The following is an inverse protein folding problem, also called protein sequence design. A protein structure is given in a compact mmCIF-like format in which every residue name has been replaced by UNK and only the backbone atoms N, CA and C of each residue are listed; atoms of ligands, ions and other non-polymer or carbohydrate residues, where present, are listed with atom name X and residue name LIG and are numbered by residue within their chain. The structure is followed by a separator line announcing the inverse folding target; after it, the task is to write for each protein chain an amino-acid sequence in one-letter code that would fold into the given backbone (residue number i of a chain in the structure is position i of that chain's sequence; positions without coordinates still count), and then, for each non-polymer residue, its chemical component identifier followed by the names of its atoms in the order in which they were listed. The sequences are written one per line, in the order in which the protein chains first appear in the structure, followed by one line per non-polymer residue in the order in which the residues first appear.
data_IF_749567149386
#
_entry.id   IF_749567149386
#
_cell.length_a   1.000
_cell.length_b   1.000
_cell.length_c   1.000
_cell.angle_alpha   90.00
_cell.angle_beta   90.00
_cell.angle_gamma   90.00
#
_symmetry.space_group_name_H-M   'P 1'
#
loop_
_entity.id
_entity.type
_entity.pdbx_description
1 polymer ?
#
# COMPACT_ATOMS: atom_id res chain seq x y z
N UNK A 1 14.23 56.66 11.49
CA UNK A 1 13.94 55.11 12.21
C UNK A 1 13.02 54.37 11.56
N UNK A 2 11.91 54.54 11.16
CA UNK A 2 11.22 54.05 10.75
C UNK A 2 11.33 52.98 9.71
N UNK A 3 12.18 53.65 8.35
CA UNK A 3 12.49 52.60 7.38
C UNK A 3 13.46 52.06 7.45
N UNK A 4 14.17 52.14 8.47
CA UNK A 4 15.55 50.96 8.63
C UNK A 4 14.68 49.47 9.55
N UNK A 5 13.44 49.80 10.84
CA UNK A 5 12.73 49.13 11.12
C UNK A 5 12.22 47.88 10.15
N UNK A 6 11.48 48.70 9.16
CA UNK A 6 10.70 48.48 7.87
C UNK A 6 11.73 47.31 7.35
N UNK A 7 13.02 47.48 6.57
CA UNK A 7 14.01 46.81 6.04
C UNK A 7 14.40 45.65 7.11
N UNK A 8 14.44 45.37 8.23
CA UNK A 8 15.07 44.95 9.50
C UNK A 8 14.07 43.81 9.20
N UNK A 9 12.51 43.68 9.39
CA UNK A 9 11.45 42.86 9.38
C UNK A 9 11.67 42.37 8.08
N UNK A 10 12.31 43.09 6.96
CA UNK A 10 11.54 42.38 5.35
C UNK A 10 12.73 41.18 5.38
N UNK A 11 13.78 41.63 6.30
CA UNK A 11 15.16 40.65 6.10
C UNK A 11 14.81 39.64 6.93
N UNK A 12 14.19 39.53 8.48
CA UNK A 12 14.30 38.64 9.33
C UNK A 12 12.89 37.91 8.66
N UNK A 13 12.07 38.31 8.49
CA UNK A 13 10.85 37.51 7.29
C UNK A 13 11.69 36.63 6.04
N UNK A 14 12.40 37.54 5.70
CA UNK A 14 13.10 36.33 4.00
C UNK A 14 13.82 35.01 4.83
N UNK A 15 14.72 35.60 5.94
CA UNK A 15 15.67 34.04 6.75
C UNK A 15 14.68 33.86 7.06
N UNK A 16 13.41 33.81 7.62
CA UNK A 16 12.92 32.17 7.74
C UNK A 16 12.08 31.42 6.62
N UNK A 17 12.25 31.97 5.60
CA UNK A 17 11.99 31.02 4.59
C UNK A 17 13.68 29.96 3.90
N UNK A 18 14.51 30.45 4.82
CA UNK A 18 16.02 29.54 4.53
C UNK A 18 15.67 27.93 5.26
N UNK A 19 15.43 27.13 4.47
CA UNK A 19 15.46 25.39 4.73
C UNK A 19 14.48 24.71 5.20
N UNK A 20 13.30 24.55 4.85
CA UNK A 20 13.02 23.41 4.88
C UNK A 20 13.80 22.03 4.15
N UNK A 21 14.95 21.96 4.30
CA UNK A 21 15.82 20.38 4.60
C UNK A 21 14.67 19.78 4.83
N UNK A 22 13.92 19.01 3.83
CA UNK A 22 13.24 17.16 4.06
C UNK A 22 14.32 16.52 5.18
N UNK A 23 13.96 16.33 6.42
CA UNK A 23 14.20 15.35 6.75
C UNK A 23 14.57 14.33 6.00
N UNK A 24 15.91 13.84 5.82
CA UNK A 24 16.13 12.65 5.45
C UNK A 24 15.45 11.27 6.32
N UNK A 25 14.78 10.62 5.75
CA UNK A 25 14.22 9.96 6.40
C UNK A 25 15.32 8.45 6.42
N UNK A 26 15.36 7.61 7.41
CA UNK A 26 16.42 6.59 7.73
C UNK A 26 15.69 5.33 7.68
N UNK A 27 15.65 4.84 6.57
CA UNK A 27 15.46 3.57 6.13
C UNK A 27 16.21 2.24 7.00
N UNK A 28 14.90 1.35 7.44
CA UNK A 28 15.70 -0.01 7.21
C UNK A 28 15.43 -1.07 6.44
N UNK A 29 15.93 -1.90 6.67
CA UNK A 29 15.77 -3.34 5.26
C UNK A 29 15.51 -4.61 5.91
N UNK A 30 14.91 -5.09 5.03
CA UNK A 30 14.46 -6.37 5.29
C UNK A 30 14.84 -7.05 3.71
N UNK A 31 16.15 -8.15 3.42
CA UNK A 31 16.44 -8.18 2.18
C UNK A 31 16.79 -10.18 2.07
N UNK A 32 16.96 -10.29 0.92
CA UNK A 32 17.41 -12.00 0.88
C UNK A 32 18.49 -12.42 2.21
N UNK A 33 19.36 -11.30 2.19
CA UNK A 33 20.60 -11.68 3.23
C UNK A 33 19.48 -12.04 4.76
N UNK A 34 18.55 -11.21 5.19
CA UNK A 34 17.83 -11.60 6.05
C UNK A 34 17.07 -12.66 6.11
N UNK A 35 16.94 -13.33 5.01
CA UNK A 35 16.35 -14.62 4.76
C UNK A 35 14.96 -14.65 4.25
N UNK A 36 14.95 -13.08 3.41
CA UNK A 36 13.70 -13.32 2.76
C UNK A 36 13.79 -14.23 1.23
N UNK A 37 12.89 -14.90 0.94
CA UNK A 37 12.38 -15.24 -0.17
C UNK A 37 12.88 -14.85 -1.44
N UNK A 38 13.01 -13.75 -1.76
CA UNK A 38 12.96 -12.66 -2.88
C UNK A 38 12.81 -11.38 -2.91
N UNK A 39 13.51 -10.79 -3.60
CA UNK A 39 13.11 -9.07 -3.60
C UNK A 39 12.30 -8.41 -4.12
N UNK A 40 11.39 -9.18 -4.46
CA UNK A 40 10.31 -8.57 -4.91
C UNK A 40 9.11 -8.62 -4.62
N UNK A 41 8.80 -7.46 -3.29
CA UNK A 41 7.66 -7.75 -2.78
C UNK A 41 6.67 -7.06 -3.35
N UNK A 42 5.59 -7.83 -3.31
CA UNK A 42 4.41 -7.86 -4.31
C UNK A 42 2.80 -7.28 -3.51
N UNK A 43 2.84 -7.80 -2.28
CA UNK A 43 2.16 -7.63 -0.97
C UNK A 43 2.72 -7.50 0.47
N UNK A 44 2.42 -6.83 1.39
CA UNK A 44 2.34 -7.05 2.84
C UNK A 44 0.91 -6.94 3.50
N UNK A 45 1.49 -7.58 4.70
CA UNK A 45 -0.13 -7.66 5.61
C UNK A 45 0.51 -7.61 6.95
N UNK A 46 0.01 -7.20 7.79
CA UNK A 46 0.33 -6.47 9.37
C UNK A 46 -1.08 -7.62 10.17
N UNK A 47 -0.87 -8.89 10.85
CA UNK A 47 -1.98 -9.47 11.67
C UNK A 47 -2.17 -8.91 12.77
N UNK A 48 -2.90 -9.29 13.29
CA UNK A 48 -3.40 -9.01 14.95
C UNK A 48 -2.30 -8.71 15.89
N UNK A 49 -1.44 -9.97 15.21
CA UNK A 49 -0.55 -10.49 16.13
C UNK A 49 0.90 -9.75 16.53
N UNK A 50 0.67 -8.39 15.61
CA UNK A 50 2.11 -7.54 14.76
C UNK A 50 2.96 -8.50 13.78
N UNK A 51 2.68 -10.25 13.54
CA UNK A 51 3.18 -10.13 12.37
C UNK A 51 3.41 -9.89 11.21
N UNK A 52 4.25 -9.55 10.31
CA UNK A 52 4.52 -9.00 9.09
C UNK A 52 4.52 -10.18 8.49
N UNK A 53 3.70 -10.10 6.94
CA UNK A 53 3.14 -11.25 5.89
C UNK A 53 4.15 -10.90 4.96
N UNK A 54 4.93 -11.09 4.47
CA UNK A 54 5.06 -10.47 2.95
C UNK A 54 5.25 -11.88 1.65
N UNK A 55 4.60 -11.27 0.73
CA UNK A 55 3.99 -11.97 -0.22
C UNK A 55 5.25 -11.54 -1.65
N UNK A 56 6.09 -12.64 -2.00
CA UNK A 56 6.88 -12.49 -3.11
C UNK A 56 6.57 -13.29 -4.16
N UNK A 57 7.31 -13.37 -5.41
CA UNK A 57 6.80 -14.06 -6.47
C UNK A 57 7.84 -15.86 -6.11
N UNK A 58 8.45 -15.79 -4.77
CA UNK A 58 8.51 -17.22 -4.33
C UNK A 58 8.43 -17.79 -2.77
N UNK A 59 7.28 -17.85 -2.85
CA UNK A 59 6.36 -17.47 -0.89
C UNK A 59 5.69 -16.82 -0.41
N UNK A 60 5.16 -17.03 0.24
CA UNK A 60 5.42 -15.98 1.51
C UNK A 60 5.92 -16.42 2.73
N UNK A 61 6.19 -15.15 2.85
CA UNK A 61 7.26 -14.90 4.34
C UNK A 61 6.84 -14.51 5.48
N UNK A 62 7.18 -14.99 6.52
CA UNK A 62 6.72 -14.37 8.18
C UNK A 62 7.23 -14.03 8.88
N UNK A 63 7.82 -12.61 8.96
CA UNK A 63 8.66 -11.89 9.95
C UNK A 63 8.29 -11.29 11.46
N UNK A 64 8.57 -11.93 11.80
CA UNK A 64 8.34 -11.93 13.93
C UNK A 64 9.21 -10.99 14.20
N UNK A 65 9.72 -10.22 13.80
CA UNK A 65 10.64 -9.23 14.43
C UNK A 65 11.92 -9.25 14.38
N UNK A 66 12.65 -10.99 14.24
CA UNK A 66 13.35 -11.62 14.92
C UNK A 66 14.06 -12.32 13.15
N UNK A 67 13.06 -13.29 12.90
CA UNK A 67 13.32 -14.33 12.09
C UNK A 67 12.28 -14.10 10.65
N UNK A 68 12.98 -14.39 9.70
CA UNK A 68 12.01 -14.71 8.31
C UNK A 68 11.58 -16.11 7.90
N UNK A 69 10.55 -17.11 8.72
CA UNK A 69 10.01 -18.31 8.10
C UNK A 69 9.38 -18.24 6.34
N UNK A 70 9.88 -18.56 5.60
CA UNK A 70 9.28 -18.97 4.09
C UNK A 70 8.44 -20.16 3.96
N UNK A 71 7.68 -20.01 3.53
CA UNK A 71 6.48 -21.09 3.14
C UNK A 71 6.33 -21.02 1.31
N UNK A 72 6.75 -22.02 1.22
CA UNK A 72 6.24 -22.38 -0.63
C UNK A 72 5.79 -24.02 -0.64
N UNK A 73 5.77 -23.49 -2.19
CA UNK A 73 5.12 -25.37 -2.89
C UNK A 73 6.22 -26.44 -2.44
N UNK A 74 5.52 -27.26 -1.78
CA UNK A 74 6.54 -28.49 -1.40
C UNK A 74 5.87 -29.41 -2.13
N UNK A 75 6.55 -30.10 -2.91
CA UNK A 75 5.56 -31.34 -4.18
C UNK A 75 5.54 -32.41 -3.20
N UNK A 76 4.21 -32.98 -3.42
CA UNK A 76 3.61 -33.82 -2.51
C UNK A 76 2.98 -33.63 -0.77
N UNK A 77 2.94 -32.32 -0.76
CA UNK A 77 2.73 -31.83 0.53
C UNK A 77 1.17 -31.10 0.44
N UNK A 78 0.11 -31.74 0.69
CA UNK A 78 -1.28 -31.16 0.35
C UNK A 78 -1.54 -29.99 1.33
N UNK A 79 -0.83 -29.92 2.16
CA UNK A 79 -0.49 -28.47 3.25
C UNK A 79 0.20 -27.70 2.92
N UNK A 80 1.07 -27.52 2.31
CA UNK A 80 1.88 -26.98 1.68
C UNK A 80 0.92 -25.81 0.59
N UNK A 81 1.46 -24.57 0.44
CA UNK A 81 1.58 -23.85 -0.72
C UNK A 81 1.25 -24.38 -2.12
N UNK A 82 0.40 -24.03 -3.27
CA UNK A 82 0.39 -25.28 -4.21
C UNK A 82 0.95 -24.09 -5.20
N UNK A 83 1.15 -22.91 -4.72
CA UNK A 83 2.24 -22.33 -6.09
C UNK A 83 2.83 -20.73 -5.23
N UNK A 84 4.09 -21.11 -6.00
CA UNK A 84 5.16 -19.69 -5.05
C UNK A 84 4.65 -18.24 -5.28
N UNK A 85 4.14 -17.88 -6.61
CA UNK A 85 3.42 -16.30 -6.15
C UNK A 85 2.79 -15.44 -5.79
N UNK A 86 2.92 -14.72 -4.73
CA UNK A 86 2.02 -14.41 -4.00
C UNK A 86 1.53 -12.79 -4.57
N UNK A 87 0.28 -12.88 -4.69
CA UNK A 87 0.43 -12.00 -5.43
C UNK A 87 -0.11 -10.49 -4.66
N UNK A 88 -1.11 -10.97 -3.60
CA UNK A 88 -1.96 -10.66 -2.48
C UNK A 88 -1.88 -11.34 -1.49
N UNK A 89 -2.34 -10.46 0.16
CA UNK A 89 -2.67 -11.21 1.56
C UNK A 89 -3.77 -10.19 1.47
N UNK A 90 -4.44 -10.77 2.22
CA UNK A 90 -5.58 -10.48 2.88
C UNK A 90 -5.96 -10.91 4.38
N UNK A 91 -6.51 -10.73 5.13
CA UNK A 91 -6.45 -11.17 6.41
C UNK A 91 -8.32 -11.48 7.42
N UNK A 92 -8.29 -12.22 7.48
CA UNK A 92 -9.89 -11.79 8.74
C UNK A 92 -9.49 -11.04 9.93
N UNK A 93 -8.21 -10.17 10.23
CA UNK A 93 -7.98 -10.30 11.83
C UNK A 93 -8.09 -11.06 12.87
N UNK A 94 -8.24 -12.27 12.88
CA UNK A 94 -8.43 -13.68 13.55
C UNK A 94 -7.67 -14.76 13.74
N UNK A 95 -7.74 -15.88 12.67
CA UNK A 95 -7.20 -16.85 12.73
C UNK A 95 -6.78 -17.07 11.16
N UNK A 96 -6.91 -17.01 10.08
CA UNK A 96 -6.70 -16.93 9.03
C UNK A 96 -6.34 -15.64 7.86
N UNK A 97 -5.37 -16.09 7.45
CA UNK A 97 -5.13 -14.91 5.82
C UNK A 97 -5.71 -15.70 4.59
N UNK A 98 -5.69 -14.91 3.58
CA UNK A 98 -6.16 -15.42 1.89
C UNK A 98 -5.22 -14.70 1.45
N UNK A 99 -4.58 -15.61 0.20
CA UNK A 99 -4.03 -15.31 -0.52
C UNK A 99 -3.98 -15.86 -1.75
N UNK A 100 -3.71 -14.69 -3.09
CA UNK A 100 -4.07 -14.56 -4.02
C UNK A 100 -3.03 -14.99 -4.60
N UNK A 101 -2.89 -16.25 -5.70
CA UNK A 101 -1.94 -16.51 -6.26
C UNK A 101 -1.81 -16.37 -7.77
N UNK A 102 -0.30 -16.77 -8.48
CA UNK A 102 -1.12 -16.47 -9.76
C UNK A 102 -2.07 -17.92 -10.39
N UNK A 103 -2.16 -19.12 -9.39
CA UNK A 103 -3.06 -19.82 -10.38
C UNK A 103 -4.47 -20.21 -9.40
N UNK A 104 -4.78 -19.22 -8.40
CA UNK A 104 -6.00 -19.42 -7.17
C UNK A 104 -5.97 -18.84 -6.39
N UNK A 105 -6.54 -18.75 -5.06
CA UNK A 105 -6.76 -18.68 -3.82
C UNK A 105 -6.72 -19.31 -2.80
N UNK A 106 -5.46 -19.13 -2.13
CA UNK A 106 -5.10 -20.00 -1.12
C UNK A 106 -5.34 -19.10 0.24
N UNK A 107 -6.35 -20.20 1.26
CA UNK A 107 -6.40 -19.43 3.15
C UNK A 107 -4.97 -20.37 3.63
N UNK A 108 -4.58 -19.49 4.40
CA UNK A 108 -3.43 -19.92 5.17
C UNK A 108 -3.72 -19.93 7.45
N UNK A 109 -4.30 -20.86 7.56
CA UNK A 109 -4.65 -20.72 9.01
C UNK A 109 -3.66 -21.16 9.89
N UNK A 110 -3.22 -19.63 10.68
CA UNK A 110 -2.49 -19.34 11.64
C UNK A 110 -2.09 -20.20 12.73
N UNK A 111 -3.21 -21.07 13.13
CA UNK A 111 -3.10 -21.56 14.27
C UNK A 111 -2.65 -22.97 13.76
N UNK A 112 -3.28 -23.75 12.90
CA UNK A 112 -2.64 -25.01 12.29
C UNK A 112 -1.48 -25.15 11.54
N UNK A 113 -1.20 -23.91 10.86
CA UNK A 113 -0.36 -23.57 10.20
C UNK A 113 -0.39 -24.18 8.66
N UNK A 114 -1.20 -24.79 8.23
CA UNK A 114 -1.41 -25.36 6.84
C UNK A 114 -2.47 -24.04 5.80
N UNK A 115 -2.16 -24.91 4.61
CA UNK A 115 -2.46 -24.51 3.87
C UNK A 115 -4.13 -24.60 3.17
N UNK A 116 -4.87 -24.37 2.86
CA UNK A 116 -5.79 -25.19 1.71
C UNK A 116 -6.17 -24.10 1.01
N UNK A 117 -6.25 -24.96 -0.64
CA UNK A 117 -6.36 -24.60 -1.80
C UNK A 117 -8.12 -24.30 -1.76
N UNK A 118 -8.49 -23.14 -2.03
CA UNK A 118 -9.66 -22.73 -2.23
C UNK A 118 -10.68 -22.74 -3.26
N UNK A 119 -9.78 -21.73 -4.26
CA UNK A 119 -10.47 -22.14 -5.84
C UNK A 119 -8.98 -21.55 -6.41
N UNK A 120 -8.77 -22.68 -7.83
CA UNK A 120 -7.57 -22.62 -9.15
C UNK A 120 -8.31 -22.24 -9.97
N UNK A 121 -7.91 -21.09 -10.80
CA UNK A 121 -8.21 -20.32 -11.94
C UNK A 121 -7.10 -18.93 -11.90
N UNK A 122 -7.79 -18.45 -12.95
CA UNK A 122 -7.02 -16.99 -13.15
C UNK A 122 -8.56 -15.99 -12.24
N UNK A 123 -7.73 -15.12 -11.11
CA UNK A 123 -8.34 -14.82 -10.41
C UNK A 123 -7.58 -13.22 -10.01
N UNK A 124 -8.46 -12.50 -10.80
CA UNK A 124 -7.63 -10.98 -10.71
C UNK A 124 -7.65 -10.12 -9.31
N UNK A 125 -8.39 -10.63 -8.23
CA UNK A 125 -8.12 -9.73 -7.27
C UNK A 125 -8.84 -10.17 -5.68
N UNK A 126 -8.51 -9.92 -4.77
CA UNK A 126 -8.95 -10.56 -3.67
C UNK A 126 -9.53 -9.38 -2.72
N UNK A 127 -10.41 -9.44 -1.81
CA UNK A 127 -10.69 -8.56 -0.43
C UNK A 127 -11.48 -8.99 0.71
N UNK A 128 -10.79 -8.93 1.73
CA UNK A 128 -11.75 -9.30 2.91
C UNK A 128 -12.58 -8.13 3.72
N UNK A 129 -13.80 -8.28 3.85
CA UNK A 129 -14.77 -7.39 4.70
C UNK A 129 -16.04 -8.28 5.21
N UNK A 130 -16.17 -9.11 6.64
CA UNK A 130 -16.92 -9.53 6.95
C UNK A 130 -17.20 -10.97 5.63
N UNK A 131 -16.17 -11.39 4.92
CA UNK A 131 -15.95 -12.43 4.51
C UNK A 131 -15.29 -12.01 2.98
N UNK A 132 -14.77 -13.25 2.70
CA UNK A 132 -13.90 -13.13 1.31
C UNK A 132 -14.27 -13.00 0.00
N UNK A 133 -13.86 -11.98 -0.68
CA UNK A 133 -14.88 -11.49 -2.04
C UNK A 133 -13.50 -11.84 -3.02
N UNK A 134 -13.67 -12.20 -4.04
CA UNK A 134 -13.03 -12.45 -5.17
C UNK A 134 -13.29 -11.67 -6.47
N UNK A 135 -12.59 -10.93 -7.62
CA UNK A 135 -12.87 -10.17 -8.76
C UNK A 135 -12.35 -11.85 -9.66
N UNK A 136 -13.06 -11.95 -10.77
CA UNK A 136 -13.01 -12.59 -11.59
C UNK A 136 -13.47 -11.94 -13.45
N UNK A 137 -12.47 -11.23 -13.90
CA UNK A 137 -13.12 -10.69 -15.07
C UNK A 137 -13.87 -9.28 -14.53
N UNK A 138 -15.29 -9.56 -15.06
CA UNK A 138 -15.93 -8.11 -14.76
C UNK A 138 -17.22 -8.82 -13.42
N UNK A 139 -16.46 -9.57 -12.66
CA UNK A 139 -17.35 -10.61 -11.86
C UNK A 139 -17.30 -10.28 -10.51
N UNK A 140 -17.74 -10.26 -9.33
CA UNK A 140 -17.21 -10.45 -8.12
C UNK A 140 -18.21 -11.25 -7.62
N UNK A 141 -16.99 -12.42 -6.47
CA UNK A 141 -17.72 -13.60 -6.45
C UNK A 141 -17.77 -13.43 -4.56
N UNK A 142 -18.12 -13.90 -3.68
CA UNK A 142 -17.93 -14.08 -1.94
C UNK A 142 -18.39 -15.69 -1.86
N UNK A 143 -16.92 -16.09 -1.25
CA UNK A 143 -17.16 -16.97 -0.31
C UNK A 143 -17.68 -17.26 0.56
N UNK A 144 -18.78 -18.26 0.42
CA UNK A 144 -19.76 -19.09 1.49
C UNK A 144 -18.77 -20.21 2.18
N UNK A 145 -18.60 -20.13 3.43
CA UNK A 145 -18.09 -21.08 4.51
C UNK A 145 -19.28 -21.78 4.47
N UNK A 146 -20.35 -21.99 4.59
CA UNK A 146 -21.12 -23.42 4.90
C UNK A 146 -21.00 -24.53 3.70
N UNK A 147 -20.74 -24.01 2.68
CA UNK A 147 -21.03 -24.81 1.21
C UNK A 147 -19.38 -24.52 0.77
N UNK A 148 -18.43 -23.99 0.76
CA UNK A 148 -16.62 -23.87 0.85
C UNK A 148 -16.67 -23.78 -0.73
N UNK A 149 -17.99 -22.76 -1.37
CA UNK A 149 -17.92 -22.45 -2.55
C UNK A 149 -17.84 -20.48 -2.71
N UNK A 150 -17.38 -20.30 -4.04
CA UNK A 150 -17.88 -18.91 -4.75
C UNK A 150 -19.25 -18.78 -5.09
N UNK A 151 -19.82 -17.88 -4.24
CA UNK A 151 -21.33 -17.79 -5.04
C UNK A 151 -21.84 -16.00 -5.86
N UNK A 152 -21.37 -16.18 -6.68
CA UNK A 152 -21.60 -14.91 -7.83
C UNK A 152 -22.45 -13.61 -6.90
N UNK A 153 -21.55 -12.75 -6.54
CA UNK A 153 -22.51 -12.07 -5.55
C UNK A 153 -23.06 -10.72 -6.63
N UNK A 154 -21.94 -9.94 -7.55
CA UNK A 154 -22.45 -8.86 -8.62
C UNK A 154 -21.70 -9.06 -9.75
N UNK A 155 -22.14 -8.68 -10.96
CA UNK A 155 -21.81 -8.38 -12.14
C UNK A 155 -21.53 -7.19 -12.79
N UNK A 156 -20.51 -6.61 -13.26
CA UNK A 156 -20.22 -5.36 -13.84
C UNK A 156 -21.05 -5.91 -15.36
N UNK A 157 -21.35 -4.46 -15.86
CA UNK A 157 -21.96 -4.36 -17.68
C UNK A 157 -20.67 -4.18 -18.05
N UNK A 158 -20.87 -4.88 -18.93
CA UNK A 158 -19.20 -5.13 -20.42
C UNK A 158 -18.36 -6.06 -20.58
N UNK A 159 -18.18 -6.44 -21.58
CA UNK A 159 -17.36 -8.08 -21.60
C UNK A 159 -16.09 -7.98 -21.68
N UNK A 160 -15.33 -6.77 -21.43
CA UNK A 160 -13.82 -6.44 -21.21
C UNK A 160 -13.41 -6.25 -20.16
N UNK A 161 -13.94 -6.17 -19.39
CA UNK A 161 -13.94 -5.58 -17.76
C UNK A 161 -13.10 -6.48 -16.89
N UNK A 162 -11.80 -5.91 -16.08
CA UNK A 162 -11.35 -6.93 -15.09
C UNK A 162 -11.15 -6.01 -13.90
N UNK A 163 -11.53 -6.56 -12.87
CA UNK A 163 -12.03 -5.89 -11.97
C UNK A 163 -10.52 -6.36 -10.89
N UNK A 164 -9.79 -5.91 -10.47
CA UNK A 164 -8.38 -5.96 -10.06
C UNK A 164 -8.48 -5.30 -8.73
N UNK A 165 -9.14 -4.39 -8.41
CA UNK A 165 -8.67 -4.10 -6.31
C UNK A 165 -10.55 -3.77 -6.25
N UNK A 166 -10.90 -4.18 -5.17
CA UNK A 166 -12.05 -3.69 -4.55
C UNK A 166 -11.81 -3.22 -3.23
N UNK A 167 -13.33 -2.77 -2.54
CA UNK A 167 -13.17 -1.73 -1.34
C UNK A 167 -14.73 -1.43 -0.79
N UNK A 168 -15.02 -1.89 0.10
CA UNK A 168 -16.17 -1.63 0.63
C UNK A 168 -16.35 -0.44 1.68
N UNK A 169 -16.85 0.73 1.70
CA UNK A 169 -17.20 1.88 2.15
C UNK A 169 -18.35 2.73 2.55
N UNK A 170 -18.79 3.20 3.13
CA UNK A 170 -20.11 3.56 3.23
C UNK A 170 -21.36 2.88 3.07
N UNK A 171 -21.60 1.18 3.37
CA UNK A 171 -22.57 1.26 2.27
C UNK A 171 -22.75 0.76 0.55
N UNK A 172 -21.56 1.54 0.29
CA UNK A 172 -21.20 0.73 -1.18
C UNK A 172 -19.61 -0.14 -1.22
N UNK A 173 -19.96 -0.97 -2.57
CA UNK A 173 -18.53 -1.80 -2.64
C UNK A 173 -18.15 -1.08 -4.35
N UNK A 174 -17.26 -0.28 -3.81
CA UNK A 174 -15.98 0.24 -4.98
C UNK A 174 -14.97 -1.19 -5.65
N UNK A 175 -15.19 -0.94 -6.89
CA UNK A 175 -14.48 -1.74 -7.82
C UNK A 175 -14.06 -1.10 -8.70
N UNK A 176 -12.46 -1.22 -8.73
CA UNK A 176 -11.56 -0.43 -9.57
C UNK A 176 -11.56 -1.84 -10.70
N UNK A 177 -11.26 -0.98 -11.73
CA UNK A 177 -10.38 -1.68 -13.19
C UNK A 177 -9.34 -1.79 -13.59
N UNK A 178 -9.26 -2.46 -14.75
CA UNK A 178 -8.14 -2.37 -15.56
C UNK A 178 -7.74 -0.79 -16.40
N UNK A 179 -8.94 -0.83 -17.01
CA UNK A 179 -9.10 0.06 -18.07
C UNK A 179 -10.23 1.49 -18.24
N UNK A 180 -12.04 1.28 -16.96
CA UNK A 180 -12.44 1.77 -17.13
C UNK A 180 -12.48 2.66 -15.81
N UNK A 181 -11.70 2.55 -15.05
CA UNK A 181 -11.42 3.34 -13.59
C UNK A 181 -12.25 2.48 -12.94
N UNK A 182 -13.45 3.19 -11.65
CA UNK A 182 -13.76 3.12 -10.98
C UNK A 182 -15.34 2.52 -10.93
N UNK A 183 -16.11 1.76 -10.67
CA UNK A 183 -17.30 1.59 -10.41
C UNK A 183 -17.73 1.18 -8.93
N UNK A 184 -18.76 2.22 -8.64
CA UNK A 184 -19.42 1.78 -7.41
C UNK A 184 -20.83 1.42 -7.22
N UNK A 185 -21.01 0.53 -6.26
CA UNK A 185 -22.37 -0.35 -6.80
C UNK A 185 -22.54 -0.10 -5.04
N UNK A 186 -24.27 0.74 -4.72
CA UNK A 186 -24.62 0.57 -3.43
C UNK A 186 -25.04 -1.01 -3.24
N UNK A 187 -24.75 -1.36 -2.00
CA UNK A 187 -25.04 -2.91 -1.90
C UNK A 187 -26.46 -2.79 -1.49
N UNK A 188 -26.99 -2.22 -0.84
CA UNK A 188 -28.44 -2.56 -0.35
C UNK A 188 -29.34 -2.24 -1.56
N UNK A 189 -29.44 -1.57 -2.05
CA UNK A 189 -30.16 -0.70 -3.43
C UNK A 189 -29.98 -1.44 -4.68
N UNK A 190 -28.91 -1.76 -4.60
CA UNK A 190 -28.46 -2.73 -6.01
C UNK A 190 -27.87 -1.40 -7.15
N UNK A 191 -27.78 -0.46 -6.89
CA UNK A 191 -27.49 0.58 -8.06
C UNK A 191 -26.40 0.89 -8.36
N UNK A 192 -25.25 0.50 -9.53
CA UNK A 192 -24.33 0.96 -10.07
C UNK A 192 -23.99 2.66 -10.42
N UNK A 193 -22.85 3.23 -9.78
CA UNK A 193 -22.80 4.58 -10.70
C UNK A 193 -20.81 3.94 -11.24
N UNK A 194 -20.80 4.96 -11.91
CA UNK A 194 -19.16 5.04 -12.55
C UNK A 194 -18.84 6.20 -12.32
N UNK A 195 -18.43 6.72 -11.14
CA UNK A 195 -17.60 8.20 -10.28
C UNK A 195 -16.43 8.25 -11.17
N UNK A 196 -15.29 7.42 -11.73
CA UNK A 196 -14.45 7.49 -12.39
C UNK A 196 -14.39 6.96 -13.64
N UNK A 197 -14.50 7.82 -14.76
CA UNK A 197 -14.47 6.59 -16.10
C UNK A 197 -13.33 6.42 -16.57
N UNK A 198 -12.44 6.60 -16.59
CA UNK A 198 -11.26 5.92 -16.79
C UNK A 198 -9.90 5.63 -16.05
N UNK A 199 -9.24 4.88 -16.45
CA UNK A 199 -7.52 4.54 -15.70
C UNK A 199 -7.98 2.92 -15.41
N UNK A 200 -6.23 2.66 -15.04
CA UNK A 200 -5.98 1.34 -13.99
C UNK A 200 -5.78 1.72 -12.92
N UNK A 201 -6.82 1.01 -11.74
CA UNK A 201 -6.83 1.18 -10.74
C UNK A 201 -6.41 0.27 -9.48
N UNK A 202 -5.45 0.81 -8.85
CA UNK A 202 -3.86 -0.30 -8.53
C UNK A 202 -4.86 -0.50 -7.30
N UNK A 203 -5.29 0.47 -6.41
CA UNK A 203 -5.66 0.77 -4.62
C UNK A 203 -6.62 1.28 -3.95
N UNK A 204 -7.18 0.99 -3.11
CA UNK A 204 -8.44 1.58 -2.34
C UNK A 204 -7.59 1.96 -1.19
N UNK A 205 -7.57 2.89 0.05
CA UNK A 205 -7.14 3.02 0.85
C UNK A 205 -7.96 4.44 1.16
N UNK A 206 -8.58 3.86 2.37
CA UNK A 206 -9.52 4.53 3.47
C UNK A 206 -8.65 5.49 4.69
N UNK A 207 -8.54 6.77 5.15
CA UNK A 207 -8.16 7.24 6.17
C UNK A 207 -8.77 7.17 7.20
N UNK A 208 -8.14 7.64 8.34
CA UNK A 208 -8.73 7.49 9.59
C UNK A 208 -10.01 9.19 9.73
N UNK A 209 -10.23 10.17 8.50
CA UNK A 209 -10.80 10.64 8.52
C UNK A 209 -12.44 10.07 7.85
N UNK A 210 -12.08 9.20 7.50
CA UNK A 210 -13.36 8.87 6.44
C UNK A 210 -13.63 9.10 5.28
N UNK A 211 -11.92 9.43 4.21
CA UNK A 211 -11.84 10.00 3.13
C UNK A 211 -11.02 8.59 2.25
N UNK A 212 -11.38 8.66 1.16
CA UNK A 212 -11.20 7.31 0.02
C UNK A 212 -10.02 7.87 -0.92
N UNK A 213 -8.96 7.52 -0.35
CA UNK A 213 -7.70 7.63 -1.79
C UNK A 213 -7.79 6.37 -2.57
N UNK A 214 -7.64 6.31 -4.04
CA UNK A 214 -7.30 5.23 -4.96
C UNK A 214 -6.31 5.76 -5.81
N UNK A 215 -5.57 5.07 -5.84
CA UNK A 215 -4.59 4.74 -7.02
C UNK A 215 -4.66 4.42 -7.98
N UNK A 216 -3.54 4.98 -8.89
CA UNK A 216 -3.91 4.77 -10.79
C UNK A 216 -3.02 4.72 -10.83
N UNK A 217 -2.75 3.35 -12.23
CA UNK A 217 -1.65 3.11 -13.04
C UNK A 217 -1.66 4.32 -14.16
N UNK A 218 -0.89 5.48 -14.34
CA UNK A 218 -1.26 6.30 -14.96
C UNK A 218 -2.03 7.93 -15.42
N UNK A 219 -2.91 7.72 -13.95
CA UNK A 219 -3.74 8.75 -14.01
C UNK A 219 -3.67 9.68 -12.83
N UNK A 220 -2.52 9.42 -11.84
CA UNK A 220 -2.30 9.79 -10.41
C UNK A 220 -3.06 9.13 -9.15
N UNK A 221 -3.21 9.75 -8.16
CA UNK A 221 -4.06 9.94 -7.27
C UNK A 221 -5.46 10.47 -7.34
N UNK A 222 -6.71 9.74 -6.74
CA UNK A 222 -7.32 10.31 -6.70
C UNK A 222 -8.07 10.17 -5.32
N UNK A 223 -8.98 11.61 -4.81
CA UNK A 223 -9.17 11.39 -3.74
C UNK A 223 -10.26 11.55 -3.14
N UNK A 224 -11.07 11.01 -3.04
CA UNK A 224 -12.69 11.06 -2.94
C UNK A 224 -12.83 11.54 -1.32
N UNK A 225 -13.39 13.02 -1.13
CA UNK A 225 -13.93 13.39 0.26
C UNK A 225 -15.15 12.78 0.44
N UNK A 226 -15.25 13.53 2.38
CA UNK A 226 -16.26 12.58 2.74
C UNK A 226 -17.58 13.54 2.24
N UNK A 227 -17.58 14.72 1.92
CA UNK A 227 -18.73 15.22 0.94
C UNK A 227 -19.18 15.03 -0.80
N UNK A 228 -18.39 13.60 -1.02
CA UNK A 228 -18.17 13.21 -2.67
C UNK A 228 -17.88 13.76 -3.85
N UNK A 229 -16.90 14.92 -2.92
CA UNK A 229 -15.71 15.76 -4.44
C UNK A 229 -14.85 14.74 -4.36
N UNK A 230 -14.51 14.74 -5.85
CA UNK A 230 -13.07 14.12 -6.84
C UNK A 230 -12.51 14.75 -6.87
N UNK A 231 -11.13 14.74 -6.09
CA UNK A 231 -10.03 15.77 -6.54
C UNK A 231 -9.17 14.67 -6.94
N UNK A 232 -7.94 14.81 -7.89
CA UNK A 232 -7.16 14.55 -8.76
C UNK A 232 -5.84 15.23 -8.70
N UNK A 233 -4.55 14.50 -7.53
CA UNK A 233 -3.30 14.53 -8.30
C UNK A 233 -2.44 13.76 -8.53
N UNK A 234 -1.47 14.47 -9.64
CA UNK A 234 -0.65 14.55 -10.64
C UNK A 234 1.05 14.86 -10.20
N UNK A 235 1.32 13.88 -11.03
CA UNK A 235 3.23 14.16 -11.71
C UNK A 235 2.59 15.68 -12.08
N UNK A 236 4.11 16.86 -11.83
CA UNK A 236 3.99 17.97 -12.68
C UNK A 236 5.48 18.54 -12.17
N UNK A 237 6.07 18.52 -13.95
CA UNK A 237 7.58 18.64 -13.58
C UNK A 237 8.16 19.68 -13.04
N UNK A 238 6.96 20.88 -12.95
CA UNK A 238 7.36 22.35 -13.04
C UNK A 238 7.00 22.43 -11.35
N UNK A 239 6.07 21.70 -10.95
CA UNK A 239 5.98 21.63 -9.04
C UNK A 239 6.72 20.73 -8.23
N UNK A 240 7.97 21.40 -7.78
CA UNK A 240 8.78 20.22 -6.86
C UNK A 240 7.39 19.02 -5.43
N UNK A 241 6.26 20.11 -5.45
CA UNK A 241 5.50 19.78 -4.51
C UNK A 241 4.15 18.40 -4.84
N UNK A 242 4.31 18.41 -6.41
CA UNK A 242 3.66 17.54 -6.55
C UNK A 242 3.91 15.91 -6.56
N UNK A 243 3.06 15.00 -7.00
CA UNK A 243 3.58 13.65 -7.02
C UNK A 243 4.87 13.15 -7.54
N UNK A 244 5.49 12.71 -7.57
CA UNK A 244 7.13 12.01 -7.95
C UNK A 244 6.54 11.39 -9.22
N UNK A 245 5.57 10.40 -9.37
CA UNK A 245 5.41 9.68 -10.74
C UNK A 245 3.30 10.02 -10.80
N UNK A 246 2.85 9.46 -12.17
CA UNK A 246 1.50 9.25 -11.97
C UNK A 246 1.11 7.59 -11.71
N UNK A 247 1.81 7.27 -11.36
CA UNK A 247 2.43 5.58 -11.66
C UNK A 247 2.03 5.37 -9.95
N UNK A 248 0.58 5.47 -9.31
CA UNK A 248 0.68 5.10 -7.81
C UNK A 248 0.16 3.87 -7.66
N UNK A 249 0.70 3.10 -6.42
CA UNK A 249 0.61 1.34 -6.71
C UNK A 249 -0.11 1.60 -4.94
N UNK A 250 0.02 2.04 -3.92
CA UNK A 250 -0.29 1.87 -2.95
C UNK A 250 -0.71 3.36 -1.94
N UNK A 251 -1.29 3.16 -1.25
CA UNK A 251 -1.63 4.41 0.14
C UNK A 251 -1.70 4.10 1.38
N UNK A 252 -1.13 4.49 2.52
CA UNK A 252 -1.17 4.37 4.06
C UNK A 252 -1.21 5.84 4.95
N UNK A 253 -1.82 5.69 5.85
CA UNK A 253 -1.87 6.70 6.94
C UNK A 253 -1.02 6.56 7.84
N UNK A 254 -0.18 7.56 8.03
CA UNK A 254 0.80 7.71 9.68
C UNK A 254 -0.42 8.25 10.78
N UNK A 255 0.85 7.81 12.06
CA UNK A 255 -0.28 7.68 13.30
C UNK A 255 -0.29 9.76 13.47
N UNK A 256 0.47 10.40 12.52
CA UNK A 256 0.27 11.80 12.66
C UNK A 256 -0.38 12.58 11.70
N UNK A 257 -1.18 11.60 10.71
CA UNK A 257 -2.30 12.17 10.04
C UNK A 257 -1.69 12.30 8.59
N UNK A 258 -0.45 11.84 8.23
CA UNK A 258 -0.04 11.99 6.81
C UNK A 258 -0.31 10.87 5.95
N UNK A 259 -0.50 11.48 4.80
CA UNK A 259 -1.12 10.32 3.51
C UNK A 259 0.51 9.69 2.94
N UNK A 260 1.30 8.44 3.36
CA UNK A 260 2.41 8.09 2.43
C UNK A 260 1.91 7.30 1.00
N UNK A 261 2.20 7.82 0.24
CA UNK A 261 2.24 7.00 -1.24
C UNK A 261 3.24 6.63 -2.19
N UNK A 262 2.97 5.03 -2.56
CA UNK A 262 3.93 4.47 -3.28
C UNK A 262 3.27 4.53 -4.20
N UNK A 263 5.01 5.14 -5.34
CA UNK A 263 4.51 5.08 -6.94
C UNK A 263 5.73 4.34 -7.75
N UNK A 264 5.90 4.39 -8.71
CA UNK A 264 7.05 4.10 -9.64
C UNK A 264 8.42 4.52 -8.95
N UNK A 265 8.31 6.21 -9.11
CA UNK A 265 9.30 6.67 -9.01
C UNK A 265 9.50 6.85 -7.38
N UNK A 266 9.44 6.76 -6.53
CA UNK A 266 9.35 7.02 -5.03
C UNK A 266 8.35 6.49 -4.01
N UNK A 267 8.71 7.32 -3.10
CA UNK A 267 7.71 7.47 -2.07
C UNK A 267 7.31 8.64 -1.79
N UNK A 268 5.54 9.26 -1.30
CA UNK A 268 5.54 10.17 -1.25
C UNK A 268 4.71 10.21 -0.04
N UNK A 269 5.05 11.87 0.51
CA UNK A 269 4.14 12.20 1.72
C UNK A 269 3.19 13.71 1.61
N UNK A 270 2.06 13.47 1.55
CA UNK A 270 1.05 14.10 1.76
C UNK A 270 0.59 14.48 2.64
N UNK A 271 1.07 16.11 2.88
CA UNK A 271 0.70 16.85 4.50
C UNK A 271 -1.02 17.31 4.34
N UNK A 272 -1.90 16.73 4.96
CA UNK A 272 -3.15 17.23 4.71
C UNK A 272 -3.59 18.52 4.89
N UNK A 273 -2.85 19.53 5.59
CA UNK A 273 -2.80 20.87 6.55
C UNK A 273 -2.26 21.86 5.42
N UNK A 274 -1.01 21.17 4.84
CA UNK A 274 -0.37 21.91 3.84
C UNK A 274 -0.70 21.86 2.12
N UNK A 275 -1.41 20.68 1.73
CA UNK A 275 -1.83 20.51 0.99
C UNK A 275 -0.59 20.00 -0.02
N UNK A 276 0.55 19.82 0.36
CA UNK A 276 1.79 19.67 -0.08
C UNK A 276 2.42 18.31 -0.61
N UNK A 277 2.80 17.78 -1.36
CA UNK A 277 3.69 16.48 -1.05
C UNK A 277 5.42 17.40 -0.94
N UNK A 278 5.76 16.10 -0.21
CA UNK A 278 7.37 15.87 -0.24
C UNK A 278 8.02 14.29 -0.98
N UNK A 279 8.74 14.47 -1.47
CA UNK A 279 9.10 13.54 -2.27
C UNK A 279 10.59 12.60 -1.97
N UNK A 280 10.53 11.45 -1.72
CA UNK A 280 11.58 10.23 -1.50
C UNK A 280 11.55 9.19 -2.29
N UNK A 281 13.08 9.41 -3.27
CA UNK A 281 13.68 8.71 -4.19
C UNK A 281 14.67 7.85 -3.57
N UNK A 282 15.10 6.63 -4.43
CA UNK A 282 16.17 6.03 -3.99
C UNK A 282 17.34 6.77 -4.14
N UNK A 283 18.59 6.63 -3.76
CA UNK A 283 19.98 6.93 -3.94
C UNK A 283 21.18 6.39 -3.61
N UNK A 284 21.67 5.67 -4.57
CA UNK A 284 22.91 5.13 -4.37
C UNK A 284 23.62 5.27 -3.52
N UNK A 285 23.75 6.35 -3.29
CA UNK A 285 25.02 6.81 -2.54
C UNK A 285 24.28 7.11 -0.94
N UNK A 286 23.48 6.17 -0.27
CA UNK A 286 22.48 6.70 1.02
C UNK A 286 22.79 5.07 1.18
N UNK A 287 23.08 4.91 2.25
CA UNK A 287 23.43 3.65 3.02
C UNK A 287 22.13 2.95 3.38
N UNK A 288 21.49 4.05 4.28
CA UNK A 288 20.13 4.39 4.63
C UNK A 288 18.96 5.02 4.56
N UNK A 289 18.71 5.25 3.00
CA UNK A 289 18.31 5.35 2.10
C UNK A 289 16.97 4.31 1.78
N UNK A 290 15.72 4.84 0.42
CA UNK A 290 15.48 3.56 -0.41
C UNK A 290 16.37 2.76 -0.45
N UNK A 291 15.70 1.41 -0.82
CA UNK A 291 16.93 0.84 -1.41
C UNK A 291 16.50 0.55 -2.87
N UNK A 292 14.73 1.06 -3.29
CA UNK A 292 14.44 0.87 -4.63
C UNK A 292 13.16 2.16 -4.85
N UNK A 293 13.49 2.83 -5.98
CA UNK A 293 12.53 4.12 -6.05
C UNK A 293 10.69 3.57 -6.28
N UNK A 294 10.89 1.92 -7.06
CA UNK A 294 9.48 1.36 -7.15
C UNK A 294 8.84 0.91 -5.94
N UNK A 295 7.86 1.81 -5.35
CA UNK A 295 7.41 1.23 -3.82
C UNK A 295 5.90 0.63 -4.28
N UNK A 296 5.62 -1.14 -4.09
CA UNK A 296 4.49 -1.70 -4.57
C UNK A 296 3.47 -2.20 -3.71
N UNK A 297 3.67 -1.81 -2.11
CA UNK A 297 2.77 -1.82 -1.37
C UNK A 297 3.54 -1.11 -0.30
N UNK A 298 2.23 -0.61 0.77
CA UNK A 298 2.60 -0.50 1.93
C UNK A 298 1.54 -0.46 3.05
N UNK A 299 2.09 -0.84 4.60
CA UNK A 299 0.86 -1.50 5.41
C UNK A 299 1.89 -0.63 6.72
N UNK A 300 1.08 -0.22 7.40
CA UNK A 300 1.33 0.43 8.80
C UNK A 300 1.08 -0.66 9.91
N UNK A 301 2.23 -0.60 10.76
CA UNK A 301 1.79 -1.77 12.09
C UNK A 301 0.67 -1.04 13.31
N UNK A 302 0.95 -1.42 14.25
CA UNK A 302 0.42 -1.54 15.56
C UNK A 302 1.26 -0.11 16.82
N UNK A 303 2.37 -0.16 16.00
CA UNK A 303 3.57 0.60 16.42
C UNK A 303 3.49 1.81 15.85
N UNK A 304 2.91 1.86 14.94
CA UNK A 304 3.34 3.17 13.71
C UNK A 304 3.89 2.50 12.53
N UNK A 305 4.99 2.09 12.53
CA UNK A 305 5.68 1.50 11.76
C UNK A 305 5.17 1.85 10.04
N UNK A 306 5.95 2.36 9.46
CA UNK A 306 5.48 1.65 7.80
C UNK A 306 6.11 0.84 7.13
N UNK A 307 5.70 -0.04 6.40
CA UNK A 307 6.51 -0.90 5.95
C UNK A 307 6.27 -0.97 4.19
N UNK A 308 7.20 -1.09 3.34
CA UNK A 308 7.17 -0.41 2.05
C UNK A 308 7.49 -2.00 1.08
N UNK A 309 7.04 -2.34 0.75
CA UNK A 309 7.31 -3.78 -0.84
C UNK A 309 7.77 -2.95 -1.63
N UNK A 310 9.05 -3.37 -2.31
CA UNK A 310 9.76 -2.45 -3.46
C UNK A 310 9.44 -3.56 -4.28
N UNK A 311 9.83 -3.21 -6.10
CA UNK A 311 10.20 -4.19 -7.00
C UNK A 311 11.55 -4.79 -7.26
N UNK A 312 12.39 -4.13 -6.36
CA UNK A 312 14.04 -4.96 -6.25
C UNK A 312 14.73 -5.00 -5.23
N UNK A 313 13.96 -4.32 -3.93
CA UNK A 313 14.66 -3.84 -2.93
C UNK A 313 14.67 -4.29 -1.65
N UNK A 314 13.72 -5.85 -1.61
CA UNK A 314 12.74 -6.51 -0.55
C UNK A 314 12.37 -5.10 0.58
N UNK A 315 12.25 -5.27 1.41
CA UNK A 315 11.35 -4.26 2.39
C UNK A 315 12.09 -3.42 3.15
N UNK A 316 11.66 -2.20 3.04
CA UNK A 316 12.07 -0.74 3.62
C UNK A 316 10.97 -0.59 4.95
N UNK A 317 11.48 -0.09 6.12
CA UNK A 317 10.63 0.52 7.18
C UNK A 317 11.41 1.08 8.07
N UNK A 318 10.79 1.86 8.68
CA UNK A 318 10.62 3.83 9.32
C UNK A 318 9.49 3.58 10.15
N UNK A 319 9.42 4.78 11.05
CA UNK A 319 8.61 4.72 12.03
C UNK A 319 8.24 6.51 12.11
N UNK A 320 7.41 7.12 11.42
CA UNK A 320 7.48 8.95 11.57
C UNK A 320 7.77 9.17 12.32
N UNK A 321 7.21 8.73 13.27
CA UNK A 321 7.01 8.95 14.78
C UNK A 321 8.29 9.53 15.37
N UNK A 322 9.52 8.44 14.99
CA UNK A 322 10.74 8.98 15.40
C UNK A 322 11.50 9.61 14.27
N UNK A 323 11.26 10.22 13.33
CA UNK A 323 11.82 10.69 12.87
C UNK A 323 11.90 12.38 12.88
N UNK A 324 10.91 12.70 14.17
CA UNK A 324 10.80 14.17 14.69
C UNK A 324 11.91 14.66 15.77
N UNK A 325 12.56 13.82 15.73
CA UNK A 325 13.63 13.54 16.75
C UNK A 325 15.09 13.55 16.46
N UNK A 326 15.54 15.07 16.02
CA UNK A 326 17.01 14.77 16.06
C UNK A 326 18.64 13.99 16.18
N UNK A 327 18.91 13.39 15.86
CA UNK A 327 19.55 12.39 16.36
C UNK A 327 20.67 13.21 16.45
N UNK A 328 21.43 13.26 17.74
CA UNK A 328 22.64 13.89 18.63
C UNK A 328 23.54 12.75 18.18
N UNK A 329 24.74 12.59 17.28
CA UNK A 329 25.48 11.74 17.64
C UNK A 329 26.56 12.74 17.93
N UNK A 330 26.91 11.69 18.87
CA UNK A 330 28.32 12.30 19.71
C UNK A 330 29.73 11.41 18.83
N UNK A 331 30.35 12.51 17.94
CA UNK A 331 31.02 12.36 17.16
C UNK A 331 32.62 12.32 18.26
N UNK A 332 32.91 11.42 18.05
CA UNK A 332 34.22 10.91 19.12
C UNK A 332 35.19 11.42 18.55
N UNK A 333 35.33 12.61 18.13
CA UNK A 333 36.76 12.57 16.73
C UNK A 333 37.10 14.18 17.39
N UNK A 334 37.60 13.89 19.21
CA UNK A 334 38.48 14.99 19.68
C UNK A 334 39.61 14.12 19.96
N UNK A 335 40.89 13.59 18.82
CA UNK A 335 42.53 13.53 19.72
C UNK A 335 43.31 13.64 18.36
N UNK A 336 43.80 15.02 18.44
CA UNK A 336 45.17 15.50 18.16
C UNK A 336 45.44 16.01 17.25
#
# INVERSE_FOLDING_TARGET
MQKLIIRLFFILASAAFANVHGQNITFNHLTTDDGLSQFSVNSLYVDENGILWIGTREGLNRYNGEDIKTYKLRKNDPNSLFCNTVSRIVGNHNERIYLLCTEGVAEFNLSTQKFTTLLQGNISSIYYNNGLFIGKKNEVYRYNEETGNFDLYYQLPGENLEIICMHIYKGYLWMGTTTNGVYRLDIDKKELTHPIKKGNITSFYRDSEGELWIGSWEEGLFHVKTDGKIENFRYDAKNPHSLSSNFVRACCEDNLGNIWIGTFNGLNRYNKSTGLFQNHTANDIQTDGLTHSSIWCIVKDNQGTLWLGTYFGGVNYFNPEYEIYTRYSYSSNEKK
#
